data_IF_454237715717
#
_entry.id   IF_454237715717
#
_cell.length_a   1.000
_cell.length_b   1.000
_cell.length_c   1.000
_cell.angle_alpha   90.00
_cell.angle_beta   90.00
_cell.angle_gamma   90.00
#
_symmetry.space_group_name_H-M   'P 1'
#
loop_
_entity.id
_entity.type
_entity.pdbx_description
1 polymer ?
#
# COMPACT_ATOMS: atom_id res chain seq x y z
N UNK A 1 -5.76 -2.28 -9.93
CA UNK A 1 -4.16 -2.50 -9.22
C UNK A 1 -5.09 -2.57 -7.76
N UNK A 2 -6.08 -0.86 -7.55
CA UNK A 2 -6.21 -0.94 -6.13
C UNK A 2 -7.97 -1.81 -5.76
N UNK A 3 -8.41 -2.04 -6.67
CA UNK A 3 -9.60 -2.97 -6.14
C UNK A 3 -8.99 -4.34 -5.71
N UNK A 4 -7.69 -5.01 -6.60
CA UNK A 4 -7.54 -6.25 -6.17
C UNK A 4 -6.73 -6.42 -5.01
N UNK A 5 -5.58 -4.68 -4.85
CA UNK A 5 -4.83 -4.72 -3.69
C UNK A 5 -6.43 -4.48 -2.12
N UNK A 6 -7.15 -3.95 -2.71
CA UNK A 6 -8.08 -3.47 -1.23
C UNK A 6 -9.20 -5.49 -0.75
N UNK A 7 -9.15 -5.94 -1.77
CA UNK A 7 -9.46 -7.61 -1.21
C UNK A 7 -8.43 -8.18 -0.85
N UNK A 8 -7.20 -7.70 -0.96
CA UNK A 8 -6.07 -8.34 -0.12
C UNK A 8 -5.78 -7.91 0.98
N UNK A 9 -6.26 -6.42 1.07
CA UNK A 9 -6.07 -5.97 2.45
C UNK A 9 -7.13 -5.45 3.12
N UNK A 10 -8.24 -5.96 3.33
CA UNK A 10 -9.82 -5.39 4.09
C UNK A 10 -9.51 -5.06 5.32
N UNK A 11 -8.79 -4.89 5.99
CA UNK A 11 -8.27 -3.78 7.22
C UNK A 11 -7.51 -2.56 7.12
N UNK A 12 -7.48 -2.33 5.69
CA UNK A 12 -6.85 -0.92 5.49
C UNK A 12 -8.14 -0.06 4.50
N UNK A 13 -8.35 1.08 4.30
CA UNK A 13 -9.62 1.39 3.79
C UNK A 13 -8.99 2.18 2.22
N UNK A 14 -9.95 1.73 1.34
CA UNK A 14 -9.72 1.29 0.07
C UNK A 14 -9.07 2.95 -0.59
N UNK A 15 -9.47 4.06 0.16
CA UNK A 15 -8.31 5.58 0.07
C UNK A 15 -6.94 5.27 0.64
N UNK A 16 -6.69 4.96 1.28
CA UNK A 16 -5.29 4.38 1.99
C UNK A 16 -5.13 3.92 0.62
N UNK A 17 -5.19 2.69 0.24
CA UNK A 17 -4.90 1.79 -0.93
C UNK A 17 -4.74 2.41 -1.83
N UNK A 18 -5.54 3.21 -2.46
CA UNK A 18 -5.26 4.32 -3.55
C UNK A 18 -4.24 5.24 -3.37
N UNK A 19 -3.93 6.09 -2.43
CA UNK A 19 -2.78 6.85 -2.16
C UNK A 19 -1.64 5.99 -1.96
N UNK A 20 -1.75 4.88 -1.20
CA UNK A 20 -0.59 3.85 -1.36
C UNK A 20 -0.05 3.31 -3.05
N UNK A 21 -0.92 3.41 -3.86
CA UNK A 21 -0.99 2.85 -5.17
C UNK A 21 -0.16 4.78 -5.97
N UNK A 22 -0.54 5.66 -5.63
CA UNK A 22 -0.52 6.96 -6.26
C UNK A 22 1.05 7.00 -5.86
N UNK A 23 1.50 6.82 -4.46
CA UNK A 23 2.94 6.85 -3.95
C UNK A 23 3.76 6.19 -4.77
N UNK A 24 3.30 4.66 -4.43
CA UNK A 24 4.00 3.87 -5.75
C UNK A 24 4.73 4.31 -6.89
N UNK A 25 3.64 4.87 -7.65
CA UNK A 25 3.81 5.37 -8.70
C UNK A 25 5.00 6.50 -8.97
N UNK A 26 4.70 7.33 -8.31
CA UNK A 26 5.86 8.59 -8.18
C UNK A 26 6.65 8.20 -7.30
N UNK A 27 6.73 7.25 -6.73
CA UNK A 27 8.37 6.94 -5.83
C UNK A 27 8.83 6.02 -6.82
N UNK A 28 8.05 5.47 -7.86
CA UNK A 28 8.96 4.68 -9.23
C UNK A 28 9.38 5.40 -10.32
N UNK A 29 8.89 6.36 -10.37
CA UNK A 29 9.30 7.57 -11.47
C UNK A 29 10.41 8.51 -11.12
N UNK A 30 10.57 8.75 -9.56
CA UNK A 30 11.42 9.57 -9.10
C UNK A 30 12.83 8.64 -8.93
N UNK A 31 12.72 7.54 -9.13
CA UNK A 31 13.87 6.57 -9.31
C UNK A 31 14.59 6.54 -10.46
N UNK A 32 14.05 6.99 -11.60
CA UNK A 32 13.83 6.82 -12.51
C UNK A 32 13.63 4.52 -12.88
N UNK A 33 12.73 4.06 -12.61
CA UNK A 33 12.10 2.72 -12.60
C UNK A 33 10.92 3.10 -13.56
N UNK A 34 11.29 2.15 -14.62
CA UNK A 34 9.67 1.99 -15.46
C UNK A 34 8.45 1.54 -14.80
N UNK A 35 7.87 2.65 -14.62
CA UNK A 35 6.85 2.03 -13.21
C UNK A 35 5.11 0.93 -14.25
N UNK A 36 6.23 0.16 -14.23
CA UNK A 36 4.97 -1.56 -15.37
C UNK A 36 4.21 -1.02 -13.88
N UNK A 37 2.84 -1.56 -14.04
CA UNK A 37 1.34 -2.17 -13.54
C UNK A 37 1.99 -3.49 -12.04
N UNK A 38 3.31 -4.05 -12.92
CA UNK A 38 3.60 -4.92 -11.83
C UNK A 38 4.75 -4.45 -11.01
N UNK A 39 5.49 -3.95 -11.01
CA UNK A 39 6.20 -3.07 -10.33
C UNK A 39 5.54 -2.30 -9.28
N UNK A 40 4.92 -1.32 -10.01
CA UNK A 40 3.82 -0.62 -9.08
C UNK A 40 3.00 -1.77 -8.09
N UNK A 41 2.14 -2.24 -8.88
CA UNK A 41 1.51 -3.05 -7.38
C UNK A 41 2.88 -3.93 -6.57
N UNK A 42 4.22 -4.23 -6.40
CA UNK A 42 5.07 -4.62 -5.91
C UNK A 42 5.16 -4.05 -4.87
N UNK A 43 6.01 -2.33 -4.91
CA UNK A 43 5.66 -1.49 -3.87
C UNK A 43 4.53 -1.09 -3.62
N UNK A 44 2.96 -0.96 -3.87
CA UNK A 44 2.15 -0.84 -3.16
C UNK A 44 1.92 -1.50 -1.85
N UNK A 45 2.21 -3.09 -2.37
CA UNK A 45 1.90 -3.89 -1.73
C UNK A 45 2.98 -4.53 -0.41
N UNK A 46 4.02 -3.87 -0.63
CA UNK A 46 5.24 -4.20 0.25
C UNK A 46 4.55 -3.29 1.36
N UNK A 47 4.42 -1.52 0.92
CA UNK A 47 4.10 -0.72 1.78
C UNK A 47 2.67 -0.60 2.65
N UNK A 48 1.93 -1.19 2.02
CA UNK A 48 0.66 -1.75 3.12
C UNK A 48 0.96 -3.04 3.87
N UNK A 49 1.57 -3.79 3.45
CA UNK A 49 2.31 -4.88 4.34
C UNK A 49 2.97 -4.73 5.74
N UNK A 50 3.77 -3.35 5.39
CA UNK A 50 4.50 -2.63 6.82
C UNK A 50 3.53 -1.59 7.18
N UNK A 51 2.48 -1.18 6.70
CA UNK A 51 1.87 -0.36 7.42
C UNK A 51 0.52 -1.45 8.21
N UNK A 52 0.57 -2.57 8.08
CA UNK A 52 -0.21 -3.43 8.99
C UNK A 52 0.57 -3.93 9.94
N UNK A 53 1.66 -4.37 9.77
CA UNK A 53 2.36 -4.68 10.93
C UNK A 53 2.83 -3.99 11.97
N UNK A 54 2.73 -2.48 11.28
CA UNK A 54 3.27 -1.48 12.44
C UNK A 54 2.23 -0.63 12.93
N UNK A 55 1.26 -1.18 12.84
CA UNK A 55 0.04 -0.52 13.37
C UNK A 55 0.06 -1.53 15.26
N UNK A 56 -0.19 -0.08 15.86
CA UNK A 56 -0.25 -0.19 17.60
C UNK A 56 -1.31 -1.01 17.84
N UNK A 57 -0.66 -2.32 18.70
CA UNK A 57 -1.65 -3.03 19.10
C UNK A 57 -2.74 -2.02 19.69
N UNK A 58 -4.12 -2.73 19.41
CA UNK A 58 -5.27 -1.93 19.84
C UNK A 58 -5.15 -1.54 21.70
N UNK A 59 -5.16 -0.65 21.79
CA UNK A 59 -5.18 -0.33 23.52
C UNK A 59 -6.17 -0.48 24.60
N UNK A 60 -6.21 -1.90 24.67
CA UNK A 60 -7.20 -2.46 25.91
C UNK A 60 -7.73 -1.50 27.04
N UNK A 61 -8.63 -0.84 26.55
CA UNK A 61 -9.19 0.34 28.18
C UNK A 61 -9.35 -1.04 29.36
N UNK A 62 -7.99 -0.11 30.50
CA UNK A 62 -8.27 -1.12 31.94
C UNK A 62 -9.74 -0.68 32.60
#
# INVERSE_FOLDING_TARGET
>A
MSLRLASDFLTVPIETVDRCVADALACAEHLGIEATPDIVERIAREHLLALVNSAPPPRTPR
#
